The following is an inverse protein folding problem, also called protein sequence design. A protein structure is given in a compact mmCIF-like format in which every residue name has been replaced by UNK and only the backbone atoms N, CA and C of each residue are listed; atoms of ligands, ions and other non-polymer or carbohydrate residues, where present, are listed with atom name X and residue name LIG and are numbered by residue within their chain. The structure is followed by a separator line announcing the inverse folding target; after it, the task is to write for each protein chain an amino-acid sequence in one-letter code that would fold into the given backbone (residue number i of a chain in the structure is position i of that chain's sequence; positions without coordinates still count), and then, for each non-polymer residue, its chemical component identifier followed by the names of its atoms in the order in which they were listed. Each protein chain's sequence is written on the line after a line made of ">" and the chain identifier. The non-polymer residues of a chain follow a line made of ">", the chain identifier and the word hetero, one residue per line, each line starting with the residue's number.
data_IF_145527680100
#
_entry.id   IF_145527680100
#
_cell.length_a   1.000
_cell.length_b   1.000
_cell.length_c   1.000
_cell.angle_alpha   90.00
_cell.angle_beta   90.00
_cell.angle_gamma   90.00
#
_symmetry.space_group_name_H-M   'P 1'
#
loop_
_entity.id
_entity.type
_entity.pdbx_description
1 polymer ?
#
# COMPACT_ATOMS: atom_id res chain seq x y z
N UNK A 1 9.13 -9.56 0.34
CA UNK A 1 8.03 -9.14 0.03
C UNK A 1 9.40 -8.57 -1.16
N UNK A 2 8.21 -8.88 -2.75
CA UNK A 2 9.60 -8.52 -3.75
C UNK A 2 9.31 -7.05 -4.10
N UNK A 3 10.46 -6.41 -3.73
CA UNK A 3 10.57 -4.93 -4.18
C UNK A 3 10.26 -4.76 -5.53
N UNK A 4 10.81 -5.18 -6.51
CA UNK A 4 10.07 -5.66 -7.92
C UNK A 4 8.57 -5.45 -8.17
N UNK A 5 7.95 -5.95 -7.42
CA UNK A 5 6.47 -6.40 -7.50
C UNK A 5 5.95 -4.58 -6.92
N UNK A 6 6.33 -4.29 -6.19
CA UNK A 6 5.99 -3.11 -5.21
C UNK A 6 6.51 -1.81 -6.48
N UNK A 7 7.67 -1.62 -6.65
CA UNK A 7 7.97 -0.81 -7.99
C UNK A 7 7.48 -0.98 -8.98
N UNK A 8 7.04 -1.98 -9.75
CA UNK A 8 6.23 -2.19 -10.35
C UNK A 8 4.63 -1.47 -10.81
N UNK A 9 4.20 -1.74 -9.16
CA UNK A 9 2.55 -1.47 -8.50
C UNK A 9 3.10 0.45 -8.60
N UNK A 10 3.82 0.69 -8.11
CA UNK A 10 4.16 2.11 -7.89
C UNK A 10 4.42 3.04 -9.28
N UNK A 11 5.13 2.25 -10.51
CA UNK A 11 5.17 2.41 -11.71
C UNK A 11 3.70 3.03 -12.87
N UNK A 12 2.90 1.89 -12.37
CA UNK A 12 1.66 1.97 -12.95
C UNK A 12 0.93 2.89 -12.06
N UNK A 13 0.59 3.13 -11.21
CA UNK A 13 -0.05 4.05 -10.61
C UNK A 13 0.06 5.42 -11.19
N UNK A 14 1.71 5.61 -11.15
CA UNK A 14 2.05 7.49 -11.42
C UNK A 14 1.75 6.90 -13.14
N UNK A 15 1.77 6.12 -13.93
CA UNK A 15 1.45 6.21 -15.55
C UNK A 15 0.11 6.90 -15.55
N UNK A 16 -1.02 6.04 -14.92
CA UNK A 16 -2.03 6.08 -14.66
C UNK A 16 -2.45 7.46 -14.04
N UNK A 17 -1.63 7.90 -13.19
CA UNK A 17 -2.27 9.34 -12.68
C UNK A 17 -1.62 10.44 -13.27
N UNK A 18 -0.51 10.32 -14.54
CA UNK A 18 -0.11 10.89 -16.14
C UNK A 18 -1.47 11.07 -16.53
N UNK A 19 -1.91 9.66 -17.30
CA UNK A 19 -2.83 9.58 -18.61
C UNK A 19 -4.14 10.07 -17.83
N UNK A 20 -4.45 10.53 -16.36
CA UNK A 20 -5.80 10.42 -16.72
C UNK A 20 -6.35 12.29 -17.28
N UNK A 21 -7.19 12.88 -18.10
CA UNK A 21 -7.06 13.98 -18.68
C UNK A 21 -7.86 14.85 -17.59
N UNK A 22 -8.93 13.99 -16.69
CA UNK A 22 -9.62 14.70 -15.58
C UNK A 22 -8.85 14.93 -14.45
N UNK A 23 -7.24 14.59 -14.50
CA UNK A 23 -6.29 15.27 -12.85
C UNK A 23 -5.31 16.36 -13.39
N UNK A 24 -5.30 16.46 -14.91
CA UNK A 24 -4.33 17.39 -15.61
C UNK A 24 -4.69 18.61 -15.16
N UNK A 25 -6.02 19.28 -13.95
CA UNK A 25 -6.27 20.29 -13.75
C UNK A 25 -6.22 20.53 -12.64
N UNK A 26 -5.98 19.34 -11.85
CA UNK A 26 -5.51 19.54 -10.72
C UNK A 26 -4.69 19.56 -10.00
N UNK A 27 -4.68 20.07 -8.71
CA UNK A 27 -2.97 20.12 -7.74
C UNK A 27 -2.32 19.01 -8.33
N UNK A 28 -0.94 19.53 -8.03
CA UNK A 28 -0.09 18.12 -8.09
C UNK A 28 0.01 17.11 -6.94
N UNK A 29 -0.63 17.56 -5.39
CA UNK A 29 -0.94 16.98 -4.47
C UNK A 29 -2.23 16.20 -4.36
N UNK A 30 -3.05 16.80 -5.41
CA UNK A 30 -4.41 15.87 -5.65
C UNK A 30 -4.24 14.84 -6.90
N UNK A 31 -3.03 15.21 -7.93
CA UNK A 31 -3.01 13.89 -8.83
C UNK A 31 -2.14 13.01 -8.15
N UNK A 32 -1.01 13.01 -7.37
CA UNK A 32 -0.45 12.18 -6.45
C UNK A 32 -0.61 11.75 -5.35
N UNK A 33 -2.11 12.21 -4.46
CA UNK A 33 -2.21 11.81 -3.35
C UNK A 33 -2.28 10.21 -3.43
N UNK A 34 -2.65 9.27 -4.21
CA UNK A 34 -2.89 7.82 -3.87
C UNK A 34 -1.38 7.41 -3.62
N UNK A 35 -0.34 8.36 -4.50
CA UNK A 35 1.38 7.88 -4.80
C UNK A 35 1.78 7.77 -2.88
N UNK A 36 1.28 9.41 -2.44
CA UNK A 36 1.95 9.28 -1.20
C UNK A 36 1.21 8.86 0.01
N UNK A 37 0.12 8.25 -0.50
CA UNK A 37 -0.90 8.04 0.95
C UNK A 37 -0.16 6.29 0.85
N UNK A 38 0.27 5.43 0.03
CA UNK A 38 0.64 4.67 -0.31
C UNK A 38 2.08 4.54 0.44
N UNK A 39 2.93 4.94 -0.26
CA UNK A 39 4.72 5.52 0.13
C UNK A 39 4.63 5.72 2.15
N UNK A 40 3.93 6.87 2.16
CA UNK A 40 4.22 7.39 4.07
C UNK A 40 2.86 5.81 4.78
N UNK A 41 2.20 5.02 3.96
CA UNK A 41 1.43 4.17 5.05
C UNK A 41 2.50 2.88 5.02
N UNK A 42 3.27 2.85 3.44
CA UNK A 42 4.46 1.40 3.61
C UNK A 42 5.69 2.04 4.96
N UNK A 43 5.67 3.09 5.14
CA UNK A 43 6.78 3.62 5.77
C UNK A 43 6.43 3.55 6.76
N UNK A 44 5.01 3.91 7.27
CA UNK A 44 4.54 3.57 9.00
C UNK A 44 4.54 2.31 9.38
N UNK A 45 4.17 0.94 8.35
CA UNK A 45 4.28 -0.21 8.71
C UNK A 45 5.63 -0.61 8.89
N UNK A 46 6.30 -0.44 7.71
CA UNK A 46 7.73 -0.56 7.99
C UNK A 46 8.25 -0.35 9.39
N UNK A 47 7.96 1.10 9.77
CA UNK A 47 8.61 1.15 10.93
C UNK A 47 7.92 0.47 12.41
N UNK A 48 6.94 0.26 12.26
CA UNK A 48 6.37 -0.88 13.03
C UNK A 48 6.97 -2.27 12.99
N UNK A 49 7.18 -2.44 11.82
CA UNK A 49 7.81 -4.26 11.80
C UNK A 49 9.43 -4.03 12.30
N UNK A 50 9.83 -2.78 12.19
CA UNK A 50 11.40 -2.72 12.24
C UNK A 50 11.58 -2.43 13.92
N UNK A 51 10.73 -1.88 14.57
CA UNK A 51 10.20 -1.81 16.02
C UNK A 51 10.45 -3.14 17.00
N UNK A 52 9.25 -3.79 16.36
CA UNK A 52 9.17 -5.10 16.55
C UNK A 52 10.28 -6.45 16.32
N UNK A 53 10.93 -6.19 15.17
CA UNK A 53 12.45 -6.77 14.68
C UNK A 53 13.29 -6.39 15.55
N UNK A 54 13.57 -5.12 16.22
CA UNK A 54 14.35 -4.62 16.99
C UNK A 54 14.18 -5.04 18.47
N UNK A 55 12.93 -4.67 18.34
CA UNK A 55 12.29 -5.68 20.22
C UNK A 55 12.72 -6.91 20.58
N UNK A 56 12.65 -7.67 19.29
CA UNK A 56 12.84 -9.58 19.63
C UNK A 56 14.06 -9.59 19.22
N UNK A 57 15.10 -8.64 18.52
CA UNK A 57 16.22 -8.76 18.15
C UNK A 57 17.64 -8.50 19.59
N UNK A 58 16.90 -7.78 20.27
CA UNK A 58 17.63 -6.88 21.38
C UNK A 58 16.77 -7.41 22.74
N UNK A 59 15.86 -8.46 22.23
CA UNK A 59 15.28 -9.08 23.59
C UNK A 59 16.42 -10.61 23.66
N UNK A 60 17.94 -10.08 24.34
CA UNK A 60 18.67 -11.29 24.15
C UNK A 60 18.63 -11.47 25.83
N UNK A 61 18.57 -13.04 25.80
CA UNK A 61 19.43 -13.51 27.50
C UNK A 61 20.23 -13.42 27.80
N UNK A 62 20.08 -12.17 29.23
CA UNK A 62 21.32 -12.27 29.90
C UNK A 62 22.22 -14.04 30.02
N UNK A 63 22.91 -13.98 29.37
CA UNK A 63 23.74 -15.42 29.38
C UNK A 63 24.56 -15.43 30.89
N UNK A 64 24.61 -15.56 31.61
CA UNK A 64 25.20 -15.54 33.05
C UNK A 64 26.60 -15.44 32.64
N UNK A 65 27.55 -14.50 32.16
CA UNK A 65 29.15 -14.40 32.10
C UNK A 65 29.49 -13.66 33.66
N UNK A 66 29.97 -14.27 34.50
CA UNK A 66 30.61 -14.26 35.41
C UNK A 66 31.03 -12.84 35.89
N UNK A 67 31.42 -12.02 36.80
CA UNK A 67 32.05 -10.95 37.04
C UNK A 67 32.36 -9.19 36.62
N UNK A 68 30.45 -9.11 36.71
CA UNK A 68 30.84 -7.00 37.43
C UNK A 68 29.46 -6.91 37.76
N UNK A 69 29.29 -6.94 39.01
CA UNK A 69 28.51 -6.27 39.90
C UNK A 69 27.41 -4.72 39.31
N UNK A 70 26.51 -5.04 39.30
CA UNK A 70 25.43 -4.43 39.46
C UNK A 70 23.93 -4.85 39.87
N UNK A 71 24.29 -4.12 41.02
CA UNK A 71 23.15 -4.29 42.45
C UNK A 71 21.68 -3.69 41.63
N UNK A 72 20.78 -4.65 41.32
CA UNK A 72 19.70 -3.73 41.52
C UNK A 72 18.45 -4.52 41.73
N UNK A 73 17.78 -4.21 43.47
CA UNK A 73 17.10 -4.81 44.10
C UNK A 73 15.82 -5.65 43.97
N UNK A 74 16.42 -7.07 44.39
CA UNK A 74 15.29 -8.25 44.90
C UNK A 74 14.05 -8.01 44.28
N UNK A 75 13.81 -8.13 42.78
CA UNK A 75 12.49 -8.59 42.10
C UNK A 75 13.01 -10.38 41.98
N UNK A 76 12.16 -11.24 42.16
CA UNK A 76 12.02 -12.76 42.25
C UNK A 76 13.06 -13.45 41.27
N UNK A 77 14.02 -13.71 41.19
CA UNK A 77 15.11 -14.14 40.29
C UNK A 77 14.69 -14.97 39.26
N UNK A 78 13.53 -15.33 39.04
CA UNK A 78 12.65 -16.05 37.83
C UNK A 78 12.68 -14.68 36.50
N UNK A 79 12.93 -13.80 36.72
CA UNK A 79 12.54 -12.66 35.73
C UNK A 79 13.51 -11.74 35.48
N UNK A 80 14.52 -11.18 36.51
CA UNK A 80 16.03 -11.00 36.45
C UNK A 80 16.41 -10.72 34.89
N UNK A 81 16.46 -11.89 34.42
CA UNK A 81 17.66 -12.76 33.56
C UNK A 81 17.84 -11.82 31.95
N UNK A 82 16.44 -10.75 31.79
CA UNK A 82 16.39 -10.01 30.62
C UNK A 82 17.11 -8.49 30.67
N UNK A 83 17.87 -8.15 30.03
CA UNK A 83 18.63 -6.30 30.30
C UNK A 83 17.81 -6.13 29.56
N UNK A 84 16.71 -5.35 29.78
CA UNK A 84 16.06 -4.72 28.56
C UNK A 84 16.91 -3.37 28.69
N UNK A 85 17.56 -3.34 27.22
CA UNK A 85 18.58 -1.60 26.82
C UNK A 85 17.08 -0.23 27.26
N UNK A 86 17.63 0.54 28.35
CA UNK A 86 16.84 1.82 28.81
C UNK A 86 16.66 2.68 27.54
N UNK A 87 16.66 2.15 26.23
CA UNK A 87 16.56 3.23 25.17
C UNK A 87 14.97 3.77 25.17
N UNK A 88 14.93 4.87 24.70
CA UNK A 88 13.87 5.93 24.58
C UNK A 88 11.97 5.02 24.23
N UNK A 89 12.57 3.68 23.30
CA UNK A 89 12.16 3.25 22.41
C UNK A 89 11.37 1.39 23.13
N UNK A 90 11.99 1.31 24.37
CA UNK A 90 11.69 0.04 25.10
C UNK A 90 9.85 -0.27 25.17
N UNK A 91 9.81 -1.47 24.64
CA UNK A 91 8.16 -1.88 24.91
C UNK A 91 8.23 -2.22 25.94
N UNK A 92 8.91 -2.65 27.30
CA UNK A 92 8.74 -3.03 28.70
C UNK A 92 9.13 -1.78 29.10
N UNK A 93 8.57 -1.76 30.44
CA UNK A 93 9.44 -0.66 31.49
C UNK A 93 10.43 -1.38 32.21
N UNK A 94 11.16 -0.99 33.42
CA UNK A 94 12.18 -1.99 33.83
C UNK A 94 11.46 -3.17 34.88
N UNK A 95 9.89 -2.89 35.39
CA UNK A 95 9.42 -3.80 35.76
C UNK A 95 9.05 -4.95 35.18
N UNK A 96 8.76 -5.12 33.57
CA UNK A 96 8.29 -6.03 32.87
C UNK A 96 6.62 -5.92 31.92
N UNK A 97 6.57 -4.90 32.77
CA UNK A 97 4.94 -4.64 32.36
C UNK A 97 5.22 -4.00 31.00
N UNK A 98 4.36 -4.15 30.15
CA UNK A 98 4.20 -3.37 28.81
C UNK A 98 4.14 -2.11 28.92
N UNK A 99 5.44 -1.18 28.67
CA UNK A 99 5.15 0.50 28.12
C UNK A 99 3.96 1.02 27.21
N UNK A 100 3.08 1.76 28.01
CA UNK A 100 1.62 1.99 27.47
C UNK A 100 2.08 2.80 25.95
N UNK A 101 3.13 3.69 26.25
CA UNK A 101 3.57 3.76 25.39
C UNK A 101 3.90 3.83 23.75
N UNK A 102 4.73 2.40 23.92
CA UNK A 102 5.34 1.50 23.46
C UNK A 102 3.83 0.70 21.76
N UNK A 103 3.05 0.31 23.21
CA UNK A 103 1.81 -0.33 22.52
C UNK A 103 0.88 0.66 22.17
N UNK A 104 0.65 1.96 22.29
CA UNK A 104 -0.08 3.30 21.56
C UNK A 104 0.12 3.23 20.30
N UNK A 105 2.12 3.58 20.23
CA UNK A 105 2.58 4.47 19.13
C UNK A 105 2.21 3.02 18.00
N UNK A 106 2.37 1.90 18.48
CA UNK A 106 2.72 0.61 17.50
C UNK A 106 0.99 0.64 17.05
N UNK A 107 0.39 0.39 17.98
CA UNK A 107 -1.29 0.08 17.56
C UNK A 107 -2.00 1.39 16.66
N UNK A 108 -1.10 2.74 17.00
CA UNK A 108 -1.96 4.08 16.22
C UNK A 108 -0.93 3.81 14.70
N UNK A 109 0.69 3.41 14.87
CA UNK A 109 0.85 3.84 13.24
C UNK A 109 0.62 2.83 12.34
N UNK A 110 0.53 1.09 13.07
CA UNK A 110 0.32 0.22 12.45
C UNK A 110 -1.55 0.37 11.90
N UNK A 111 -2.27 1.06 12.20
CA UNK A 111 -3.75 0.82 12.10
C UNK A 111 -3.55 2.19 11.22
N UNK A 112 -2.70 3.62 11.51
CA UNK A 112 -2.68 4.53 10.43
C UNK A 112 -2.06 3.96 9.15
N UNK A 113 -1.16 3.48 9.13
CA UNK A 113 -0.48 3.09 8.21
C UNK A 113 -1.62 2.11 7.44
N UNK A 114 -1.87 1.32 7.97
CA UNK A 114 -2.69 0.08 6.93
C UNK A 114 -3.96 1.47 6.43
N UNK A 115 -4.60 1.70 7.47
CA UNK A 115 -5.72 2.73 6.62
C UNK A 115 -5.19 3.50 5.59
N UNK A 116 -4.10 3.98 5.94
CA UNK A 116 -3.35 5.04 4.83
C UNK A 116 -3.20 4.18 3.23
N UNK A 117 -2.92 2.92 3.51
CA UNK A 117 -2.61 1.95 2.54
C UNK A 117 -3.56 1.80 1.40
N UNK A 118 -4.94 1.27 2.37
CA UNK A 118 -5.86 0.86 1.95
C UNK A 118 -6.70 1.91 1.21
N UNK A 119 -6.76 3.22 1.70
CA UNK A 119 -7.34 4.50 1.17
C UNK A 119 -6.59 4.63 -0.16
N UNK A 120 -5.31 4.83 0.08
CA UNK A 120 -4.24 5.01 -1.11
C UNK A 120 -5.31 3.87 -2.30
N UNK A 121 -4.92 2.37 -2.19
CA UNK A 121 -4.90 1.69 -3.09
C UNK A 121 -6.33 1.99 -3.45
N UNK A 122 -7.99 2.17 -3.15
CA UNK A 122 -9.20 2.62 -3.49
C UNK A 122 -9.20 3.76 -4.32
N UNK A 123 -8.42 5.03 -3.80
CA UNK A 123 -8.15 6.06 -4.33
C UNK A 123 -7.25 5.54 -5.86
N UNK A 124 -6.47 5.15 -6.05
CA UNK A 124 -5.84 4.34 -7.08
C UNK A 124 -6.61 4.10 -8.28
N UNK A 125 -7.79 2.88 -7.73
CA UNK A 125 -8.61 2.14 -8.72
C UNK A 125 -10.41 3.43 -9.34
N UNK A 126 -10.05 4.27 -8.80
CA UNK A 126 -10.85 5.00 -8.81
C UNK A 126 -12.14 4.24 -8.47
N UNK A 127 -12.34 3.74 -7.25
CA UNK A 127 -13.56 2.82 -6.79
C UNK A 127 -14.68 4.35 -6.16
N UNK A 128 -14.36 4.80 -5.62
CA UNK A 128 -15.54 5.80 -4.99
C UNK A 128 -16.61 6.24 -6.12
N UNK A 129 -15.90 6.20 -7.86
CA UNK A 129 -16.19 6.57 -9.22
C UNK A 129 -17.50 5.30 -9.52
N UNK A 130 -16.66 3.95 -9.53
CA UNK A 130 -17.24 2.84 -9.62
C UNK A 130 -18.52 2.44 -9.21
N UNK A 131 -18.18 2.53 -7.33
CA UNK A 131 -19.34 2.23 -6.54
C UNK A 131 -20.23 3.52 -6.70
N UNK A 132 -19.76 4.37 -6.86
CA UNK A 132 -21.10 5.93 -7.15
C UNK A 132 -21.85 5.69 -8.58
N UNK A 133 -21.46 4.83 -9.32
CA UNK A 133 -21.93 4.31 -10.96
C UNK A 133 -23.17 3.23 -10.29
N UNK A 134 -22.56 2.52 -10.01
CA UNK A 134 -23.43 1.47 -9.42
C UNK A 134 -24.34 1.58 -8.58
N UNK A 135 -23.75 2.58 -7.26
CA UNK A 135 -25.12 2.76 -6.67
C UNK A 135 -26.70 3.43 -7.16
N UNK A 136 -26.32 4.41 -8.22
CA UNK A 136 -27.00 5.57 -9.27
C UNK A 136 -28.32 4.22 -9.82
N UNK A 137 -27.42 3.05 -10.84
CA UNK A 137 -27.90 2.25 -10.92
C UNK A 137 -28.90 1.49 -10.62
N UNK A 138 -28.84 1.03 -8.89
CA UNK A 138 -29.59 0.32 -8.38
C UNK A 138 -31.00 0.97 -7.70
N UNK A 139 -30.47 2.65 -7.16
CA UNK A 139 -31.24 3.73 -7.70
C UNK A 139 -32.25 3.90 -7.94
N UNK A 140 -31.79 3.85 -9.10
CA UNK A 140 -32.85 4.27 -10.32
C UNK A 140 -33.67 3.01 -10.91
N UNK A 141 -33.30 2.16 -10.47
CA UNK A 141 -33.30 0.99 -10.81
C UNK A 141 -35.00 0.32 -10.10
N UNK A 142 -34.68 0.80 -8.96
CA UNK A 142 -35.64 0.57 -7.55
C UNK A 142 -36.78 1.49 -7.79
N UNK A 143 -36.41 2.90 -8.26
CA UNK A 143 -37.73 3.98 -8.37
C UNK A 143 -38.45 3.69 -10.19
N UNK A 144 -38.25 2.91 -10.79
CA UNK A 144 -38.60 2.53 -12.04
C UNK A 144 -38.91 1.02 -11.88
N UNK A 145 -40.55 0.66 -11.20
CA UNK A 145 -41.15 -0.16 -11.14
C UNK A 145 -41.86 -0.18 -12.57
N UNK A 146 -41.24 -0.33 -13.64
CA UNK A 146 -41.83 -0.37 -15.07
C UNK A 146 -40.87 -1.29 -15.67
N UNK A 147 -41.30 -2.48 -16.24
CA UNK A 147 -40.36 -3.89 -16.51
C UNK A 147 -40.24 -3.07 -18.07
N UNK A 148 -38.31 -3.27 -18.37
CA UNK A 148 -38.05 -3.77 -19.38
C UNK A 148 -38.76 -4.80 -20.37
N UNK A 149 -39.79 -4.74 -20.67
CA UNK A 149 -40.38 -5.73 -21.67
C UNK A 149 -39.07 -6.75 -22.18
N UNK A 150 -38.99 -8.15 -22.37
CA UNK A 150 -38.17 -8.97 -22.58
C UNK A 150 -37.55 -8.85 -24.28
N UNK A 151 -36.31 -8.31 -24.72
CA UNK A 151 -35.54 -7.84 -25.67
C UNK A 151 -34.66 -8.51 -25.24
N UNK A 152 -34.54 -9.44 -25.36
CA UNK A 152 -33.44 -10.30 -25.40
C UNK A 152 -32.56 -10.11 -26.86
N UNK A 153 -31.26 -8.95 -26.89
CA UNK A 153 -30.04 -9.06 -27.48
C UNK A 153 -28.93 -8.46 -27.06
N UNK A 154 -27.78 -9.23 -27.29
CA UNK A 154 -26.49 -8.78 -27.20
C UNK A 154 -25.81 -8.62 -25.77
N UNK A 155 -25.38 -10.16 -25.37
CA UNK A 155 -24.42 -10.54 -25.04
C UNK A 155 -22.73 -10.14 -26.02
N UNK A 156 -23.13 -9.07 -26.16
CA UNK A 156 -22.22 -8.58 -27.27
C UNK A 156 -21.36 -6.92 -26.22
N UNK A 157 -20.20 -7.07 -26.12
CA UNK A 157 -19.16 -5.98 -25.92
C UNK A 157 -18.67 -5.73 -24.38
N UNK A 158 -18.12 -6.90 -23.84
CA UNK A 158 -16.74 -6.69 -23.22
C UNK A 158 -16.16 -5.71 -24.24
N UNK A 159 -15.49 -4.96 -23.79
CA UNK A 159 -14.54 -4.29 -25.07
C UNK A 159 -13.09 -4.83 -24.50
N UNK A 160 -13.00 -6.13 -25.18
CA UNK A 160 -11.89 -6.74 -26.13
C UNK A 160 -10.90 -5.07 -26.55
N UNK A 161 -10.17 -4.90 -26.18
CA UNK A 161 -8.74 -3.84 -26.24
C UNK A 161 -8.12 -4.38 -27.83
N UNK A 162 -8.73 -4.13 -28.64
CA UNK A 162 -8.31 -4.85 -30.00
C UNK A 162 -6.95 -3.86 -30.26
N UNK A 163 -5.89 -4.38 -29.43
CA UNK A 163 -4.42 -3.70 -30.37
C UNK A 163 -4.54 -4.12 -31.43
N UNK A 164 -5.33 -3.33 -32.42
CA UNK A 164 -4.79 -3.01 -33.84
C UNK A 164 -3.47 -2.31 -33.98
N UNK A 165 -2.53 -3.31 -33.89
CA UNK A 165 -1.21 -2.77 -34.37
C UNK A 165 -1.44 -2.66 -35.79
N UNK A 166 -1.48 -1.32 -36.13
CA UNK A 166 -1.29 -1.05 -37.70
C UNK A 166 0.04 -1.72 -38.33
N UNK A 167 0.36 -2.50 -38.95
CA UNK A 167 1.23 -2.77 -39.82
C UNK A 167 1.96 -1.52 -39.90
N UNK A 168 3.51 -1.05 -39.95
CA UNK A 168 4.45 0.31 -40.63
C UNK A 168 3.94 0.17 -42.14
N UNK A 169 3.60 1.12 -42.59
CA UNK A 169 3.28 1.31 -43.80
C UNK A 169 4.34 0.92 -44.64
N UNK A 170 4.04 -0.58 -45.41
CA UNK A 170 5.41 -0.97 -46.45
C UNK A 170 5.59 0.47 -47.71
N UNK A 171 6.95 1.07 -47.30
CA UNK A 171 7.33 2.42 -48.12
C UNK A 171 7.89 1.19 -49.02
N UNK A 172 7.19 2.19 -50.51
CA UNK A 172 7.45 1.71 -51.44
C UNK A 172 9.27 1.77 -51.98
N UNK A 173 9.94 0.80 -52.17
CA UNK A 173 11.13 0.65 -53.19
C UNK A 173 11.39 1.28 -53.62
N UNK A 174 12.37 2.38 -53.99
CA UNK A 174 12.71 3.15 -55.55
C UNK A 174 12.82 2.18 -55.91
N UNK A 175 12.95 1.43 -57.70
CA UNK A 175 13.34 1.27 -59.08
C UNK A 175 14.67 2.02 -59.03
N UNK A 176 15.96 1.51 -58.78
CA UNK A 176 16.99 1.39 -59.08
C UNK A 176 16.44 1.28 -60.84
N UNK A 177 16.86 2.25 -61.64
CA UNK A 177 16.97 2.51 -63.27
C UNK A 177 18.06 2.64 -63.31
N UNK A 178 18.51 1.43 -64.43
CA UNK A 178 19.68 1.62 -65.41
C UNK A 178 20.15 2.51 -66.02
N UNK A 179 20.98 3.22 -65.85
CA UNK A 179 21.89 3.85 -66.99
C UNK A 179 23.58 3.41 -66.72
N UNK A 180 23.22 2.74 -68.20
CA UNK A 180 24.95 2.84 -69.19
C UNK A 180 26.12 3.00 -68.21
#
# INVERSE_FOLDING_TARGET
>A
MNCAIFSNMVQHMIGKCKAHPVRATRSHFQKFAPVYMIGVGAILILCDLVRHLMNDAWGTHCDERDDFSVQTKDLPAKYSEVCYGTGFASMYNTDGSLNTLGLLLSVIFTWTGFVLLFSGILYGIDFHRKVRLQWRTIREGRSGGRAPTSTARGLEGFPVARNVVEPPARGSAPLLENQV
#
